data_IF_124675392429
#
_entry.id   IF_124675392429
#
_cell.length_a   1.000
_cell.length_b   1.000
_cell.length_c   1.000
_cell.angle_alpha   90.00
_cell.angle_beta   90.00
_cell.angle_gamma   90.00
#
_symmetry.space_group_name_H-M   'P 1'
#
loop_
_entity.id
_entity.type
_entity.pdbx_description
1 polymer ?
#
# COMPACT_ATOMS: atom_id res chain seq x y z
N UNK A 1 -16.60 -4.70 19.36
CA UNK A 1 -16.39 -5.88 18.84
C UNK A 1 -15.06 -5.49 17.68
N UNK A 2 -14.86 -6.65 17.51
CA UNK A 2 -13.28 -6.71 16.71
C UNK A 2 -14.38 -6.50 15.29
N UNK A 3 -13.35 -5.67 14.98
CA UNK A 3 -13.05 -5.02 13.44
C UNK A 3 -13.01 -5.91 12.43
N UNK A 4 -13.79 -6.81 11.83
CA UNK A 4 -13.41 -7.99 11.03
C UNK A 4 -13.27 -7.49 9.59
N UNK A 5 -11.67 -6.85 9.75
CA UNK A 5 -10.88 -6.91 8.62
C UNK A 5 -11.29 -8.34 7.56
N UNK A 6 -11.78 -7.70 6.53
CA UNK A 6 -11.84 -8.70 5.11
C UNK A 6 -10.16 -8.89 4.93
N UNK A 7 -10.20 -10.33 5.64
CA UNK A 7 -8.87 -11.14 5.94
C UNK A 7 -8.83 -11.66 4.51
N UNK A 8 -7.30 -11.44 4.28
CA UNK A 8 -6.63 -12.27 2.95
C UNK A 8 -5.65 -13.35 3.68
N UNK A 9 -5.28 -14.58 2.77
CA UNK A 9 -4.65 -15.16 3.54
C UNK A 9 -3.92 -15.88 2.35
N UNK A 10 -2.81 -15.28 2.53
CA UNK A 10 -1.44 -15.86 1.51
C UNK A 10 -1.03 -17.47 1.59
N UNK A 11 -0.97 -18.09 0.42
CA UNK A 11 -1.19 -19.70 0.82
C UNK A 11 0.00 -19.88 -0.68
N UNK A 12 0.79 -21.22 0.11
CA UNK A 12 1.52 -21.58 -1.21
C UNK A 12 1.35 -23.28 -1.57
N UNK A 13 2.10 -23.64 -2.83
CA UNK A 13 2.03 -24.69 -2.75
C UNK A 13 3.29 -25.26 -3.51
N UNK A 14 3.84 -26.83 -2.82
CA UNK A 14 4.61 -27.16 -3.65
C UNK A 14 5.14 -27.49 -5.23
N UNK A 15 6.39 -26.92 -5.79
CA UNK A 15 7.01 -27.36 -6.78
C UNK A 15 8.10 -27.96 -7.21
N UNK A 16 7.97 -29.42 -7.79
CA UNK A 16 9.15 -30.18 -7.54
C UNK A 16 9.89 -30.15 -8.43
N UNK A 17 10.85 -30.52 -8.73
CA UNK A 17 11.88 -31.29 -10.17
C UNK A 17 11.89 -32.88 -9.90
N UNK A 18 12.06 -33.19 -11.19
CA UNK A 18 12.24 -34.30 -11.50
C UNK A 18 12.43 -35.65 -10.77
N UNK A 19 13.15 -35.14 -9.74
CA UNK A 19 14.07 -35.65 -8.71
C UNK A 19 13.10 -35.65 -7.31
N UNK A 20 11.92 -34.98 -7.35
CA UNK A 20 11.07 -35.17 -6.17
C UNK A 20 11.52 -34.31 -5.09
N UNK A 21 12.62 -33.41 -5.72
CA UNK A 21 12.69 -31.88 -4.36
C UNK A 21 12.00 -30.76 -4.46
N UNK A 22 12.03 -30.26 -3.81
CA UNK A 22 11.10 -28.60 -4.11
C UNK A 22 12.03 -27.52 -4.15
N UNK A 23 11.59 -27.45 -5.25
CA UNK A 23 12.45 -26.47 -6.24
C UNK A 23 11.93 -24.93 -6.57
N UNK A 24 11.11 -24.69 -5.71
CA UNK A 24 9.91 -23.25 -5.34
C UNK A 24 8.78 -23.66 -4.76
N UNK A 25 8.06 -22.89 -4.88
CA UNK A 25 6.66 -22.48 -4.00
C UNK A 25 5.95 -22.26 -5.39
N UNK A 26 4.50 -22.11 -5.61
CA UNK A 26 3.56 -21.51 -6.47
C UNK A 26 3.21 -20.81 -4.84
N UNK A 27 2.96 -19.37 -5.21
CA UNK A 27 2.58 -18.88 -3.95
C UNK A 27 0.46 -18.19 -4.72
N UNK A 28 -0.09 -18.14 -3.89
CA UNK A 28 -1.41 -17.87 -4.26
C UNK A 28 -2.03 -17.00 -2.62
N UNK A 29 -2.87 -16.58 -3.08
CA UNK A 29 -4.22 -15.66 -2.17
C UNK A 29 -5.60 -15.85 -2.43
N UNK A 30 -5.92 -16.48 -0.82
CA UNK A 30 -7.51 -16.22 -1.14
C UNK A 30 -8.10 -15.28 0.16
N UNK A 31 -9.30 -15.36 -0.32
CA UNK A 31 -10.17 -14.96 0.95
C UNK A 31 -9.99 -15.52 2.54
N UNK A 32 -9.96 -15.26 3.87
CA UNK A 32 -9.94 -15.56 4.51
C UNK A 32 -11.46 -15.91 5.43
N UNK A 33 -12.97 -15.45 4.96
CA UNK A 33 -13.90 -15.61 5.42
C UNK A 33 -14.84 -17.07 5.02
N UNK A 34 -15.56 -17.61 4.97
CA UNK A 34 -16.42 -19.09 4.57
C UNK A 34 -16.15 -19.28 3.80
N UNK A 35 -16.59 -18.15 2.45
CA UNK A 35 -16.14 -18.35 1.12
C UNK A 35 -14.70 -18.51 0.41
N UNK A 36 -13.68 -19.41 0.75
CA UNK A 36 -12.37 -19.01 0.28
C UNK A 36 -12.90 -19.31 -1.81
N UNK A 37 -12.91 -18.38 -2.19
CA UNK A 37 -13.29 -17.98 -3.26
C UNK A 37 -11.60 -17.71 -3.94
N UNK A 38 -11.19 -17.88 -5.09
CA UNK A 38 -9.65 -17.89 -5.75
C UNK A 38 -10.29 -16.36 -6.07
N UNK A 39 -9.17 -15.60 -5.97
CA UNK A 39 -8.78 -14.03 -5.77
C UNK A 39 -8.12 -14.17 -7.39
N UNK A 40 -8.33 -13.05 -7.97
CA UNK A 40 -7.55 -12.66 -9.54
C UNK A 40 -5.94 -12.73 -9.15
N UNK A 41 -5.42 -12.63 -10.27
CA UNK A 41 -3.46 -12.75 -10.48
C UNK A 41 -3.10 -11.27 -9.81
N UNK A 42 -4.32 -10.43 -10.26
CA UNK A 42 -4.06 -9.08 -10.14
C UNK A 42 -3.94 -8.43 -8.71
N UNK A 43 -4.73 -9.33 -7.98
CA UNK A 43 -5.11 -9.30 -6.32
C UNK A 43 -3.88 -9.73 -5.52
N UNK A 44 -3.25 -10.49 -5.89
CA UNK A 44 -2.23 -11.68 -5.68
C UNK A 44 -1.24 -10.47 -5.53
N UNK A 45 -0.63 -10.17 -6.41
CA UNK A 45 0.48 -9.01 -6.79
C UNK A 45 0.16 -7.66 -6.18
N UNK A 46 -1.16 -7.48 -5.99
CA UNK A 46 -1.26 -6.11 -5.15
C UNK A 46 -0.92 -6.37 -3.68
N UNK A 47 -2.07 -7.12 -3.15
CA UNK A 47 -1.76 -7.27 -1.35
C UNK A 47 -0.58 -8.21 -0.98
N UNK A 48 -0.01 -9.03 -1.92
CA UNK A 48 1.82 -9.15 -1.80
C UNK A 48 2.57 -7.54 -1.47
N UNK A 49 2.58 -7.20 -2.51
CA UNK A 49 3.69 -6.01 -2.99
C UNK A 49 3.24 -5.08 -1.48
N UNK A 50 1.65 -4.83 -1.22
CA UNK A 50 1.40 -4.15 -0.34
C UNK A 50 1.63 -4.14 1.55
N UNK A 51 1.68 -5.69 1.34
CA UNK A 51 2.06 -6.07 2.65
C UNK A 51 3.41 -6.71 2.37
N UNK A 52 4.57 -6.48 1.87
CA UNK A 52 5.52 -6.88 1.51
C UNK A 52 6.97 -6.58 2.68
N UNK A 53 7.21 -7.23 3.04
CA UNK A 53 8.65 -7.22 3.82
C UNK A 53 9.56 -8.61 3.96
N UNK A 54 10.73 -8.42 4.87
CA UNK A 54 11.40 -9.43 4.51
C UNK A 54 10.87 -10.79 5.46
N UNK A 55 9.72 -10.13 6.40
CA UNK A 55 9.42 -11.80 7.62
C UNK A 55 8.31 -11.98 6.68
N UNK A 56 7.49 -11.31 5.42
CA UNK A 56 6.30 -11.73 4.98
C UNK A 56 7.19 -12.61 4.02
N UNK A 57 8.44 -12.09 3.23
CA UNK A 57 8.98 -13.21 2.45
C UNK A 57 9.87 -14.38 3.08
N UNK A 58 10.31 -14.18 4.10
CA UNK A 58 10.39 -15.80 4.94
C UNK A 58 9.43 -16.76 5.02
N UNK A 59 8.84 -16.15 5.66
CA UNK A 59 7.41 -16.90 6.05
C UNK A 59 7.00 -17.82 4.94
N UNK A 60 7.10 -17.23 3.40
CA UNK A 60 5.99 -17.50 2.38
C UNK A 60 7.02 -18.29 1.84
N UNK A 61 8.88 -18.00 1.63
CA UNK A 61 9.64 -18.72 0.86
C UNK A 61 10.33 -19.27 1.26
N UNK A 62 10.52 -18.76 2.49
CA UNK A 62 11.76 -19.35 3.10
C UNK A 62 13.44 -18.61 2.38
N UNK A 63 13.88 -20.55 1.94
CA UNK A 63 15.13 -20.51 1.49
C UNK A 63 15.09 -20.50 -0.31
N UNK A 64 13.77 -20.80 -0.62
CA UNK A 64 13.32 -21.01 -1.96
C UNK A 64 13.00 -19.97 -2.64
N UNK A 65 12.45 -19.69 -4.51
CA UNK A 65 12.06 -18.97 -5.06
C UNK A 65 10.48 -19.19 -4.99
N UNK A 66 9.68 -18.17 -5.30
CA UNK A 66 7.83 -17.98 -5.33
C UNK A 66 7.80 -18.15 -6.61
N UNK A 67 7.32 -18.78 -6.96
CA UNK A 67 6.26 -18.64 -8.90
C UNK A 67 4.89 -17.47 -8.30
N UNK A 68 5.27 -16.38 -8.83
CA UNK A 68 4.44 -15.24 -9.09
C UNK A 68 3.57 -15.19 -10.19
N UNK A 69 2.37 -15.54 -10.32
CA UNK A 69 1.18 -14.62 -11.47
C UNK A 69 1.15 -13.63 -11.71
N UNK A 70 1.22 -12.71 -12.96
CA UNK A 70 2.16 -11.51 -13.17
C UNK A 70 1.12 -11.32 -14.49
N UNK A 71 -0.07 -10.68 -14.87
CA UNK A 71 -0.60 -10.29 -15.88
C UNK A 71 0.68 -8.91 -16.44
N UNK A 72 1.46 -9.57 -17.90
CA UNK A 72 2.18 -9.07 -18.51
C UNK A 72 2.17 -7.31 -18.41
N UNK A 73 1.24 -7.24 -18.58
CA UNK A 73 0.92 -5.32 -18.44
C UNK A 73 1.13 -4.58 -16.93
N UNK A 74 1.35 -5.64 -16.00
CA UNK A 74 1.43 -4.89 -15.05
C UNK A 74 3.28 -4.45 -14.78
N UNK A 75 3.59 -5.61 -15.37
CA UNK A 75 5.17 -5.43 -15.59
C UNK A 75 5.88 -3.97 -15.53
N UNK A 76 4.40 -3.15 -16.43
CA UNK A 76 4.84 -1.75 -16.87
C UNK A 76 4.78 -0.66 -15.61
N UNK A 77 4.21 -1.31 -14.42
CA UNK A 77 4.01 -0.36 -13.56
C UNK A 77 4.78 -0.50 -12.07
N UNK A 78 6.48 -0.39 -12.92
CA UNK A 78 7.31 0.02 -12.00
C UNK A 78 7.35 -0.14 -10.42
N UNK A 79 6.45 0.53 -9.97
CA UNK A 79 6.20 0.68 -8.41
C UNK A 79 5.36 -0.60 -7.62
N UNK A 80 5.37 -1.64 -8.75
CA UNK A 80 4.83 -2.21 -8.15
C UNK A 80 5.45 -3.56 -7.96
N UNK A 81 6.56 -3.45 -9.07
CA UNK A 81 7.52 -4.93 -8.99
C UNK A 81 8.62 -4.63 -8.51
N UNK A 82 9.62 -3.41 -8.12
CA UNK A 82 10.36 -3.34 -7.79
C UNK A 82 10.70 -3.11 -6.55
N UNK A 83 9.12 -3.49 -5.59
CA UNK A 83 8.73 -3.39 -4.31
C UNK A 83 9.66 -5.17 -3.81
N UNK A 84 9.66 -5.74 -4.88
CA UNK A 84 9.66 -7.16 -4.48
C UNK A 84 11.07 -7.55 -4.73
N UNK A 85 11.90 -8.54 -4.34
CA UNK A 85 13.31 -8.64 -4.49
C UNK A 85 13.33 -9.70 -5.57
N UNK A 86 14.17 -9.41 -6.46
CA UNK A 86 14.29 -10.06 -8.05
C UNK A 86 14.60 -11.69 -7.46
N UNK A 87 15.90 -11.71 -6.66
CA UNK A 87 16.50 -12.88 -6.41
C UNK A 87 15.61 -14.39 -5.42
N UNK A 88 14.13 -13.65 -5.27
CA UNK A 88 13.36 -14.47 -4.62
C UNK A 88 12.06 -14.97 -5.43
N UNK A 89 11.77 -14.20 -6.47
CA UNK A 89 10.35 -14.21 -7.12
C UNK A 89 11.06 -14.99 -8.56
N UNK A 90 10.11 -15.74 -9.18
CA UNK A 90 9.93 -16.29 -10.88
C UNK A 90 8.15 -15.25 -11.15
N UNK A 91 8.58 -14.58 -12.40
CA UNK A 91 7.48 -13.60 -12.65
C UNK A 91 6.73 -14.52 -13.55
N UNK A 92 5.86 -15.37 -13.65
CA UNK A 92 4.81 -16.47 -14.11
C UNK A 92 3.90 -15.14 -15.40
N UNK A 93 4.37 -15.04 -16.35
CA UNK A 93 3.56 -13.79 -16.73
C UNK A 93 2.44 -14.33 -17.79
N UNK A 94 1.18 -13.72 -17.57
CA UNK A 94 -0.12 -14.33 -17.57
C UNK A 94 -0.87 -13.33 -18.67
N UNK A 95 -2.02 -13.96 -19.22
CA UNK A 95 -2.81 -12.68 -20.13
C UNK A 95 -2.52 -11.29 -19.57
N UNK A 96 -2.65 -10.03 -20.49
CA UNK A 96 -3.12 -9.05 -20.22
C UNK A 96 -4.34 -8.68 -19.96
N UNK A 97 -4.01 -7.87 -18.89
CA UNK A 97 -5.78 -7.26 -18.19
C UNK A 97 -6.11 -6.44 -19.54
N UNK A 98 -5.66 -5.49 -19.96
CA UNK A 98 -6.05 -4.92 -20.46
C UNK A 98 -4.90 -4.77 -22.01
N UNK A 99 -5.63 -4.74 -23.86
CA UNK A 99 -4.56 -4.97 -24.56
C UNK A 99 -3.44 -4.11 -24.49
N UNK A 100 -2.24 -4.91 -25.15
CA UNK A 100 -0.64 -4.37 -25.09
C UNK A 100 -1.08 -3.36 -26.53
N UNK A 101 -0.43 -2.20 -26.15
CA UNK A 101 0.52 -1.71 -27.30
C UNK A 101 1.24 -1.27 -27.85
N UNK A 102 1.79 -0.49 -28.54
CA UNK A 102 2.69 -0.38 -29.00
C UNK A 102 3.95 0.44 -28.20
N UNK A 103 3.60 0.89 -27.08
CA UNK A 103 4.35 2.00 -26.44
C UNK A 103 4.01 0.49 -25.07
N UNK A 104 3.34 -0.21 -24.73
CA UNK A 104 3.43 -1.04 -24.08
C UNK A 104 4.63 -2.23 -24.18
N UNK A 105 4.71 -2.62 -25.32
CA UNK A 105 5.08 -3.42 -25.98
C UNK A 105 6.92 -2.94 -25.88
N UNK A 106 6.97 -1.70 -25.94
CA UNK A 106 8.29 -1.09 -26.43
C UNK A 106 8.87 -0.51 -24.49
N UNK A 107 8.41 -0.33 -24.30
CA UNK A 107 8.63 -0.66 -22.33
C UNK A 107 9.06 -1.47 -21.45
N UNK A 108 7.90 -2.85 -21.99
CA UNK A 108 8.22 -3.90 -21.99
C UNK A 108 9.94 -4.78 -22.01
N UNK A 109 10.11 -4.17 -23.43
CA UNK A 109 11.94 -4.67 -23.85
C UNK A 109 12.81 -4.33 -22.88
N UNK A 110 13.22 -3.00 -22.25
CA UNK A 110 13.62 -2.35 -21.25
C UNK A 110 13.70 -2.65 -19.70
N UNK A 111 12.16 -3.11 -19.52
CA UNK A 111 11.80 -3.89 -17.95
C UNK A 111 12.50 -5.47 -17.89
N UNK A 112 12.05 -5.97 -18.73
CA UNK A 112 12.90 -7.27 -18.91
C UNK A 112 14.58 -7.21 -18.17
N UNK A 113 15.66 -6.14 -19.49
CA UNK A 113 16.43 -6.61 -19.50
C UNK A 113 17.03 -6.21 -17.84
N UNK A 114 16.11 -5.08 -17.39
CA UNK A 114 15.98 -4.63 -15.57
C UNK A 114 16.21 -5.17 -14.79
N UNK A 115 14.73 -6.06 -14.80
CA UNK A 115 13.74 -6.70 -13.97
C UNK A 115 15.45 -8.08 -14.22
N UNK A 116 15.73 -8.57 -14.99
CA UNK A 116 16.91 -10.27 -14.91
C UNK A 116 17.80 -9.05 -14.55
N UNK A 117 19.08 -8.15 -14.84
CA UNK A 117 19.88 -7.75 -13.78
C UNK A 117 19.29 -7.68 -12.47
N UNK A 118 17.73 -7.38 -11.67
CA UNK A 118 17.55 -7.57 -10.20
C UNK A 118 17.38 -8.89 -10.01
N UNK A 119 17.47 -9.93 -10.61
CA UNK A 119 17.83 -11.39 -10.47
C UNK A 119 16.51 -11.72 -11.11
N UNK A 120 15.47 -11.38 -10.83
CA UNK A 120 13.92 -11.99 -11.24
C UNK A 120 14.51 -12.92 -12.75
N UNK A 121 13.38 -14.23 -12.52
CA UNK A 121 13.17 -15.47 -13.45
C UNK A 121 11.98 -15.13 -14.13
N UNK A 122 11.57 -15.28 -15.04
CA UNK A 122 10.46 -15.55 -15.97
C UNK A 122 10.03 -16.27 -16.34
N UNK A 123 9.06 -16.49 -16.46
CA UNK A 123 8.17 -17.29 -16.47
C UNK A 123 7.21 -17.12 -17.37
N UNK A 124 6.17 -18.28 -18.84
CA UNK A 124 4.81 -17.55 -19.44
C UNK A 124 4.36 -18.38 -19.51
N UNK A 125 2.76 -18.33 -19.34
CA UNK A 125 1.79 -19.22 -19.44
C UNK A 125 1.50 -19.42 -20.82
N UNK A 126 1.60 -20.88 -21.04
CA UNK A 126 1.16 -21.40 -22.16
C UNK A 126 -0.02 -21.03 -23.26
N UNK A 127 -1.54 -20.17 -22.59
CA UNK A 127 -2.76 -19.51 -22.97
C UNK A 127 -1.70 -17.97 -23.29
N UNK A 128 -0.89 -17.42 -23.04
CA UNK A 128 0.11 -16.66 -22.75
C UNK A 128 0.29 -16.32 -24.55
N UNK A 129 1.62 -17.41 -24.51
CA UNK A 129 2.39 -17.57 -25.90
C UNK A 129 1.61 -18.08 -27.00
N UNK A 130 0.35 -18.86 -26.67
CA UNK A 130 -1.07 -19.16 -27.90
C UNK A 130 -1.92 -18.04 -28.25
N UNK A 131 -1.86 -17.35 -27.51
CA UNK A 131 -3.02 -16.05 -27.90
C UNK A 131 -1.91 -14.87 -28.44
N UNK A 132 -0.88 -14.81 -27.59
CA UNK A 132 -0.34 -13.68 -28.32
C UNK A 132 1.55 -13.76 -28.62
N UNK A 133 1.49 -14.64 -29.46
CA UNK A 133 2.86 -15.11 -30.46
C UNK A 133 3.87 -14.33 -30.87
N UNK A 134 3.29 -13.09 -31.19
CA UNK A 134 4.00 -12.02 -31.68
C UNK A 134 5.14 -11.39 -30.11
N UNK A 135 3.87 -11.25 -29.03
CA UNK A 135 4.48 -11.22 -27.68
C UNK A 135 5.74 -12.13 -27.37
N UNK A 136 5.59 -13.56 -27.03
CA UNK A 136 6.40 -14.57 -26.78
C UNK A 136 7.93 -14.46 -27.94
N UNK A 137 7.48 -13.80 -28.92
CA UNK A 137 8.39 -13.99 -30.23
C UNK A 137 9.60 -12.76 -29.74
N UNK A 138 8.90 -11.43 -29.08
CA UNK A 138 9.98 -10.48 -28.93
C UNK A 138 10.60 -10.51 -27.81
N UNK A 139 10.01 -12.08 -26.32
CA UNK A 139 10.76 -11.64 -24.77
C UNK A 139 11.05 -13.24 -24.86
N UNK A 140 10.88 -14.02 -25.81
CA UNK A 140 11.37 -15.65 -25.28
C UNK A 140 12.84 -15.62 -24.99
N UNK A 141 13.54 -14.73 -25.52
CA UNK A 141 15.08 -14.90 -24.91
C UNK A 141 15.05 -14.44 -23.24
N UNK A 142 14.13 -13.47 -22.56
CA UNK A 142 13.91 -13.62 -21.44
C UNK A 142 13.58 -15.02 -20.47
N UNK A 143 12.16 -15.25 -21.37
CA UNK A 143 11.96 -16.61 -20.42
C UNK A 143 12.66 -17.79 -20.25
N UNK A 144 12.64 -18.05 -18.88
CA UNK A 144 13.25 -19.42 -18.39
C UNK A 144 12.38 -20.53 -18.40
N UNK A 145 11.48 -20.61 -17.81
CA UNK A 145 10.11 -21.03 -17.76
C UNK A 145 9.04 -21.38 -18.81
N UNK A 146 8.27 -22.18 -19.22
CA UNK A 146 7.03 -22.31 -19.57
C UNK A 146 6.20 -23.09 -18.74
N UNK A 147 4.98 -22.05 -18.34
CA UNK A 147 4.07 -22.82 -17.42
C UNK A 147 2.63 -23.74 -18.11
N UNK A 148 2.29 -24.52 -18.08
CA UNK A 148 0.72 -25.17 -18.43
C UNK A 148 0.63 -25.91 -17.08
N UNK A 149 -1.03 -25.72 -17.28
CA UNK A 149 -2.14 -26.47 -16.86
C UNK A 149 -2.94 -27.73 -17.12
N UNK A 150 -2.34 -27.76 -18.91
CA UNK A 150 -3.00 -28.82 -19.45
C UNK A 150 -1.65 -29.82 -20.01
N UNK A 151 -1.26 -29.24 -21.41
CA UNK A 151 -0.07 -30.26 -21.93
C UNK A 151 1.37 -29.33 -21.76
N UNK A 152 2.42 -30.21 -21.52
CA UNK A 152 3.60 -29.31 -21.89
C UNK A 152 4.17 -28.75 -23.19
N UNK A 153 4.50 -27.61 -23.06
CA UNK A 153 4.73 -26.95 -24.74
C UNK A 153 5.92 -26.70 -24.15
N UNK A 154 6.90 -27.18 -25.40
CA UNK A 154 8.18 -27.69 -25.10
C UNK A 154 9.09 -26.85 -26.40
N UNK A 155 9.51 -25.91 -25.58
CA UNK A 155 10.27 -25.16 -26.28
C UNK A 155 11.84 -25.30 -26.12
N UNK A 156 12.75 -24.80 -27.28
CA UNK A 156 13.84 -25.26 -27.35
C UNK A 156 14.69 -24.54 -25.76
N UNK A 157 15.26 -25.01 -25.20
CA UNK A 157 16.35 -24.16 -24.17
C UNK A 157 15.08 -23.92 -22.88
N UNK A 158 14.22 -24.11 -22.73
CA UNK A 158 13.10 -23.33 -21.60
C UNK A 158 12.89 -24.52 -21.17
N UNK A 159 12.50 -24.56 -19.76
CA UNK A 159 12.04 -25.84 -18.67
C UNK A 159 10.42 -25.47 -18.56
N UNK A 160 9.61 -26.85 -18.05
CA UNK A 160 8.66 -26.80 -18.40
C UNK A 160 7.88 -26.94 -17.29
N UNK A 161 6.90 -26.26 -16.34
CA UNK A 161 6.47 -26.25 -15.22
C UNK A 161 5.07 -26.53 -16.00
N UNK A 162 4.16 -27.57 -14.89
CA UNK A 162 3.22 -28.14 -14.75
C UNK A 162 2.83 -27.98 -13.69
N UNK A 163 1.29 -27.02 -13.86
CA UNK A 163 0.61 -27.42 -12.55
C UNK A 163 -1.13 -27.54 -12.44
N UNK A 164 -1.36 -28.84 -13.23
CA UNK A 164 -2.28 -29.64 -13.22
C UNK A 164 -2.56 -30.90 -12.06
N UNK A 165 -3.64 -31.70 -11.77
CA UNK A 165 -3.66 -32.38 -10.80
C UNK A 165 -3.35 -33.73 -11.59
N UNK A 166 -2.98 -33.68 -13.10
CA UNK A 166 -2.44 -35.05 -14.05
C UNK A 166 -0.89 -35.01 -14.39
N UNK A 167 -0.57 -33.49 -13.57
CA UNK A 167 1.16 -33.17 -13.81
C UNK A 167 1.93 -34.04 -13.24
N UNK A 168 3.09 -34.62 -14.15
CA UNK A 168 4.08 -35.34 -13.17
C UNK A 168 5.41 -35.43 -13.80
N UNK A 169 6.40 -35.57 -12.88
CA UNK A 169 7.98 -35.60 -13.82
C UNK A 169 7.83 -36.20 -14.67
N UNK A 170 7.03 -37.26 -15.25
CA UNK A 170 7.43 -37.88 -16.60
C UNK A 170 7.17 -36.74 -18.14
N UNK A 171 6.20 -35.61 -17.80
CA UNK A 171 6.02 -34.72 -18.66
C UNK A 171 6.50 -33.65 -18.60
N UNK A 172 6.90 -33.09 -17.53
CA UNK A 172 7.36 -31.61 -17.18
C UNK A 172 8.35 -31.69 -16.02
N UNK A 173 9.11 -31.10 -16.53
CA UNK A 173 10.50 -30.76 -15.97
C UNK A 173 10.49 -30.12 -14.32
N UNK A 174 9.63 -29.42 -14.10
CA UNK A 174 8.81 -29.26 -12.74
C UNK A 174 7.26 -29.88 -12.44
N UNK A 175 7.09 -29.82 -11.53
CA UNK A 175 5.41 -29.83 -11.62
C UNK A 175 5.14 -29.59 -10.08
N UNK A 176 3.29 -28.82 -10.06
CA UNK A 176 2.98 -28.84 -8.49
C UNK A 176 2.76 -30.23 -8.12
N UNK A 177 2.34 -30.06 -6.72
CA UNK A 177 2.44 -31.16 -6.00
C UNK A 177 1.14 -30.56 -4.67
N UNK A 178 0.10 -31.18 -4.11
CA UNK A 178 -0.39 -31.29 -3.06
C UNK A 178 -1.45 -30.00 -3.00
N UNK A 179 -2.22 -29.66 -2.02
CA UNK A 179 -2.99 -28.59 -1.67
C UNK A 179 -2.26 -27.51 -1.48
N UNK A 180 -2.54 -25.96 -1.55
CA UNK A 180 -2.10 -24.53 -1.30
C UNK A 180 -1.98 -25.05 0.50
N UNK A 181 -0.83 -24.86 0.86
CA UNK A 181 -0.71 -24.42 2.70
C UNK A 181 -1.15 -23.59 3.06
N UNK A 182 -1.61 -22.94 4.21
CA UNK A 182 -1.89 -21.68 4.62
C UNK A 182 -0.91 -21.01 5.41
N UNK A 183 -0.79 -19.94 5.00
CA UNK A 183 1.10 -19.03 5.85
C UNK A 183 0.74 -18.18 6.36
N UNK A 184 0.19 -17.56 5.78
CA UNK A 184 0.10 -15.86 6.65
C UNK A 184 -1.28 -15.05 6.33
N UNK A 185 -1.85 -14.92 7.44
CA UNK A 185 -3.40 -13.86 7.24
C UNK A 185 -2.93 -12.73 7.25
N UNK A 186 -2.82 -11.88 6.20
CA UNK A 186 -3.04 -10.41 5.94
C UNK A 186 -4.49 -10.02 5.86
N UNK A 187 -4.15 -8.55 6.09
CA UNK A 187 -5.57 -7.71 5.85
C UNK A 187 -5.75 -7.07 4.77
N UNK A 188 -7.14 -6.85 3.97
CA UNK A 188 -7.00 -6.21 3.03
C UNK A 188 -6.58 -4.67 2.55
N UNK A 189 -6.36 -4.64 1.36
CA UNK A 189 -6.05 -3.26 0.96
C UNK A 189 -6.97 -2.46 0.01
N UNK A 190 -7.48 -1.71 0.01
CA UNK A 190 -8.80 -1.23 -0.77
C UNK A 190 -7.81 -0.87 -1.87
N UNK A 191 -8.40 -0.73 -3.49
CA UNK A 191 -7.88 -0.57 -4.48
C UNK A 191 -7.30 1.86 -4.00
N UNK A 192 -8.34 2.34 -3.22
CA UNK A 192 -7.81 3.67 -2.99
C UNK A 192 -6.72 3.62 -2.09
N UNK A 193 -6.88 2.66 -1.23
CA UNK A 193 -5.46 2.31 -0.23
C UNK A 193 -3.93 2.48 -1.22
N UNK A 194 -3.67 1.51 -1.63
CA UNK A 194 -2.89 1.39 -2.45
C UNK A 194 -2.60 2.99 -4.00
N UNK A 195 -3.17 3.04 -4.09
CA UNK A 195 -3.33 4.54 -5.00
C UNK A 195 -2.52 5.58 -3.68
N UNK A 196 -3.29 5.76 -2.97
CA UNK A 196 -3.15 6.79 -1.19
C UNK A 196 -1.53 6.38 -1.02
N UNK A 197 -1.62 5.35 -0.82
CA UNK A 197 0.31 4.54 -0.71
C UNK A 197 1.27 5.23 -1.31
N UNK A 198 0.93 5.00 -2.96
CA UNK A 198 1.90 5.15 -4.04
C UNK A 198 2.10 6.74 -3.99
N UNK A 199 0.72 7.34 -4.00
CA UNK A 199 0.76 9.17 -3.78
C UNK A 199 1.95 9.78 -2.51
N UNK A 200 1.81 9.06 -1.53
CA UNK A 200 2.53 9.48 -0.28
C UNK A 200 4.15 9.00 -0.67
N UNK A 201 4.24 7.81 -1.72
CA UNK A 201 5.55 7.66 -1.75
C UNK A 201 6.42 9.04 -2.30
N UNK A 202 5.11 8.87 -3.72
CA UNK A 202 5.66 10.07 -5.16
C UNK A 202 6.16 11.48 -4.63
N UNK A 203 5.32 12.07 -3.40
CA UNK A 203 5.69 12.97 -2.13
C UNK A 203 7.15 13.13 -1.95
N UNK A 204 7.45 12.16 -1.11
CA UNK A 204 8.50 12.11 -0.61
C UNK A 204 10.08 11.55 -1.79
N UNK A 205 9.84 11.33 -2.81
CA UNK A 205 10.66 11.73 -4.12
C UNK A 205 10.27 13.18 -4.85
N UNK A 206 9.98 13.96 -4.21
CA UNK A 206 9.58 15.72 -5.12
C UNK A 206 8.70 15.25 -7.01
N UNK A 207 8.17 14.27 -6.97
CA UNK A 207 7.38 14.05 -7.88
C UNK A 207 6.42 15.55 -8.48
N UNK A 208 6.66 15.47 -9.92
CA UNK A 208 6.00 16.19 -10.76
C UNK A 208 4.30 16.41 -10.20
N UNK A 209 3.52 17.34 -10.16
CA UNK A 209 2.38 17.12 -10.35
C UNK A 209 1.66 16.90 -11.29
N UNK A 210 2.63 16.82 -12.31
CA UNK A 210 1.68 15.75 -13.89
C UNK A 210 1.66 14.30 -13.33
N UNK A 211 2.55 13.71 -12.93
CA UNK A 211 2.93 12.12 -12.18
C UNK A 211 1.92 12.26 -11.33
N UNK A 212 1.43 12.87 -9.89
CA UNK A 212 0.73 13.09 -8.99
C UNK A 212 -0.64 12.54 -9.69
N UNK A 213 -1.27 13.78 -10.68
CA UNK A 213 -2.42 13.78 -11.33
C UNK A 213 -2.86 13.06 -12.26
N UNK A 214 -1.57 12.11 -12.79
CA UNK A 214 -2.24 10.93 -13.47
C UNK A 214 -2.63 9.85 -12.26
N UNK A 215 -1.76 9.77 -11.49
CA UNK A 215 -2.11 8.88 -10.39
C UNK A 215 -3.49 8.79 -9.55
N UNK A 216 -3.70 10.15 -9.40
CA UNK A 216 -4.96 10.66 -8.03
C UNK A 216 -6.21 10.09 -9.44
N UNK A 217 -5.80 10.65 -10.75
CA UNK A 217 -6.82 9.96 -12.04
C UNK A 217 -7.42 8.92 -12.73
N UNK A 218 -6.18 8.29 -11.61
CA UNK A 218 -6.62 6.08 -11.37
C UNK A 218 -7.87 5.95 -10.55
N UNK A 219 -8.56 6.53 -9.66
CA UNK A 219 -9.15 6.35 -9.15
C UNK A 219 -10.21 7.59 -8.58
N UNK A 220 -11.59 7.62 -9.47
CA UNK A 220 -12.88 8.23 -9.41
C UNK A 220 -12.93 8.69 -8.19
N UNK A 221 -13.00 7.79 -6.94
CA UNK A 221 -13.30 8.12 -5.69
C UNK A 221 -12.29 8.94 -4.63
N UNK A 222 -10.76 8.99 -5.33
CA UNK A 222 -9.91 9.35 -5.04
C UNK A 222 -9.91 11.12 -5.45
N UNK A 223 -10.64 10.82 -6.59
CA UNK A 223 -10.68 12.51 -7.52
C UNK A 223 -11.63 13.09 -6.97
N UNK A 224 -13.32 12.46 -7.00
CA UNK A 224 -13.95 12.93 -5.97
C UNK A 224 -13.87 13.84 -4.88
N UNK A 225 -13.03 12.96 -3.82
CA UNK A 225 -12.48 13.69 -2.55
C UNK A 225 -11.34 14.75 -2.78
N UNK A 226 -11.05 14.73 -3.26
CA UNK A 226 -10.10 15.62 -3.61
C UNK A 226 -10.47 17.54 -3.98
N UNK A 227 -11.25 16.67 -5.09
CA UNK A 227 -12.00 17.95 -5.15
C UNK A 227 -13.05 18.89 -4.71
N UNK A 228 -13.60 18.05 -3.59
CA UNK A 228 -14.54 17.96 -2.31
C UNK A 228 -13.92 18.77 -1.54
N UNK A 229 -12.41 18.34 -1.24
CA UNK A 229 -11.40 18.98 -0.09
C UNK A 229 -11.09 20.47 -0.94
N UNK A 230 -10.75 20.54 -1.74
CA UNK A 230 -10.22 21.46 -2.30
C UNK A 230 -10.50 22.70 -2.38
N UNK A 231 -12.44 22.10 -2.49
CA UNK A 231 -14.02 23.33 -2.76
C UNK A 231 -14.32 23.50 -1.24
N UNK A 232 -13.72 23.10 -0.02
CA UNK A 232 -14.42 23.18 0.93
C UNK A 232 -14.16 24.58 1.45
N UNK A 233 -15.20 25.08 2.59
CA UNK A 233 -14.58 26.24 3.20
C UNK A 233 -12.95 26.22 3.70
N UNK A 234 -12.71 25.47 4.15
CA UNK A 234 -11.45 25.40 4.49
C UNK A 234 -10.60 26.23 3.54
N UNK A 235 -10.30 26.68 2.09
CA UNK A 235 -9.89 26.86 1.47
C UNK A 235 -10.69 27.76 0.19
N UNK A 236 -10.78 28.93 0.84
CA UNK A 236 -11.13 30.12 0.33
C UNK A 236 -10.79 30.39 -0.84
N UNK A 237 -11.38 30.04 -2.22
CA UNK A 237 -11.29 30.70 -3.73
C UNK A 237 -12.29 31.72 -4.31
N UNK A 238 -11.82 32.15 -5.08
CA UNK A 238 -12.94 33.08 -5.77
C UNK A 238 -14.08 32.35 -6.83
N UNK A 239 -13.64 30.86 -7.22
CA UNK A 239 -14.31 30.59 -8.23
C UNK A 239 -14.01 28.84 -7.76
N UNK A 240 -14.67 27.97 -8.12
CA UNK A 240 -15.06 26.52 -8.12
C UNK A 240 -13.63 25.83 -8.98
N UNK A 241 -12.80 25.22 -8.24
CA UNK A 241 -11.85 24.37 -8.48
C UNK A 241 -12.09 22.72 -9.34
N UNK A 242 -12.09 22.77 -10.70
CA UNK A 242 -12.76 21.75 -11.19
C UNK A 242 -11.73 20.67 -11.87
N UNK A 243 -10.42 21.26 -11.52
CA UNK A 243 -9.55 20.12 -12.30
C UNK A 243 -8.40 19.71 -11.10
N UNK A 244 -8.04 18.20 -11.69
CA UNK A 244 -6.70 17.93 -10.60
C UNK A 244 -5.94 18.30 -10.74
N UNK A 245 -5.38 18.69 -11.57
CA UNK A 245 -4.03 19.64 -11.55
C UNK A 245 -3.74 21.11 -10.98
N UNK A 246 -5.44 21.92 -10.98
CA UNK A 246 -5.29 23.01 -10.91
C UNK A 246 -5.76 23.03 -8.94
N UNK A 247 -6.13 21.85 -8.35
CA UNK A 247 -6.46 21.16 -7.01
C UNK A 247 -5.34 21.02 -6.53
N UNK A 248 -4.19 20.21 -7.07
CA UNK A 248 -2.59 20.13 -6.47
C UNK A 248 -1.83 21.08 -6.46
N UNK A 249 -1.95 22.08 -7.58
CA UNK A 249 -1.30 23.39 -7.26
C UNK A 249 -1.85 24.34 -5.93
N UNK A 250 -3.57 24.51 -6.25
CA UNK A 250 -3.62 25.30 -5.23
C UNK A 250 -3.96 24.65 -3.95
N UNK A 251 -4.02 23.45 -3.92
CA UNK A 251 -3.24 23.43 -2.32
C UNK A 251 -1.60 22.95 -1.93
N UNK A 252 -0.98 22.92 -3.04
CA UNK A 252 0.57 22.73 -2.93
C UNK A 252 0.82 21.05 -2.39
N UNK A 253 1.93 20.48 -2.43
CA UNK A 253 2.18 19.43 -2.20
C UNK A 253 2.36 19.15 -0.69
N UNK A 254 2.40 19.83 0.54
CA UNK A 254 2.34 19.70 1.84
C UNK A 254 0.82 19.36 2.29
N UNK A 255 0.05 20.12 1.61
CA UNK A 255 -1.45 20.01 2.02
C UNK A 255 -2.29 18.87 1.01
N UNK A 256 -1.51 18.53 0.09
CA UNK A 256 -1.70 17.05 -0.67
C UNK A 256 -1.35 16.24 0.06
N UNK A 257 -0.13 15.89 0.58
CA UNK A 257 0.00 14.87 1.52
C UNK A 257 -0.80 15.11 2.72
N UNK A 258 -0.82 15.87 3.60
CA UNK A 258 -2.06 15.95 4.57
C UNK A 258 -3.36 15.20 4.09
N UNK A 259 -3.80 15.69 3.45
CA UNK A 259 -5.00 15.27 2.65
C UNK A 259 -5.12 13.57 1.95
N UNK A 260 -3.80 13.00 1.53
CA UNK A 260 -3.57 11.51 0.89
C UNK A 260 -3.60 10.70 2.14
N UNK A 261 -2.97 11.30 3.72
CA UNK A 261 -2.39 10.52 4.63
C UNK A 261 -3.80 10.48 5.60
N UNK A 262 -4.92 11.74 5.47
CA UNK A 262 -5.87 11.31 5.79
C UNK A 262 -7.03 10.59 4.99
N UNK A 263 -7.08 10.34 3.73
CA UNK A 263 -7.59 9.24 3.27
C UNK A 263 -7.01 7.83 3.01
N UNK A 264 -5.84 7.97 3.28
CA UNK A 264 -4.94 6.35 3.68
C UNK A 264 -5.48 6.01 4.70
N UNK A 265 -5.78 6.56 5.68
CA UNK A 265 -6.17 6.58 7.07
C UNK A 265 -7.49 5.72 7.30
N UNK A 266 -8.70 6.50 6.47
CA UNK A 266 -9.85 6.73 6.47
C UNK A 266 -10.45 5.11 5.89
N UNK A 267 -9.33 4.68 5.29
CA UNK A 267 -9.33 3.27 4.51
C UNK A 267 -9.02 2.10 5.11
N UNK A 268 -7.99 2.47 6.17
CA UNK A 268 -7.48 0.97 7.28
C UNK A 268 -8.61 0.97 7.71
N UNK A 269 -9.59 1.26 7.91
CA UNK A 269 -10.64 1.10 8.90
C UNK A 269 -12.27 1.42 8.80
N UNK A 270 -12.82 0.44 9.00
CA UNK A 270 -14.46 0.47 7.77
C UNK A 270 -15.53 1.56 8.29
N UNK A 271 -16.30 1.31 7.54
CA UNK A 271 -17.39 2.05 7.73
C UNK A 271 -17.98 1.61 9.29
N UNK A 272 -17.44 1.42 10.41
CA UNK A 272 -18.07 1.51 11.93
C UNK A 272 -18.26 2.85 12.72
N UNK A 273 -19.83 3.32 12.78
CA UNK A 273 -19.43 4.20 13.98
C UNK A 273 -18.31 4.32 14.80
N UNK A 274 -18.01 3.60 15.18
CA UNK A 274 -17.25 3.72 16.59
C UNK A 274 -15.93 4.03 16.14
N UNK A 275 -15.37 3.61 15.02
CA UNK A 275 -14.31 4.13 14.10
C UNK A 275 -14.21 5.77 13.54
N UNK A 276 -15.88 6.02 12.92
CA UNK A 276 -15.70 7.55 12.83
C UNK A 276 -14.89 8.15 14.03
N UNK A 277 -15.72 7.72 15.03
CA UNK A 277 -15.30 8.51 16.49
C UNK A 277 -13.33 8.24 16.29
N UNK A 278 -13.18 7.30 16.00
CA UNK A 278 -11.61 6.86 16.26
C UNK A 278 -10.75 8.18 15.57
N UNK A 279 -10.99 8.00 13.68
CA UNK A 279 -10.48 9.10 13.06
C UNK A 279 -10.50 10.56 13.62
N UNK A 280 -12.23 10.81 13.69
CA UNK A 280 -12.42 11.84 14.35
C UNK A 280 -11.28 12.59 15.40
N UNK A 281 -11.06 11.83 15.97
CA UNK A 281 -10.49 12.08 17.61
C UNK A 281 -8.97 11.94 17.34
N UNK A 282 -8.25 11.40 15.96
CA UNK A 282 -6.74 11.57 15.69
C UNK A 282 -7.05 12.70 14.98
N UNK A 283 -7.82 12.93 13.82
CA UNK A 283 -7.88 14.40 13.32
C UNK A 283 -8.13 15.67 14.16
N UNK A 284 -8.69 15.13 14.99
CA UNK A 284 -8.75 16.32 16.13
C UNK A 284 -7.60 16.48 16.77
N UNK A 285 -7.18 15.43 16.99
CA UNK A 285 -5.29 15.74 17.79
C UNK A 285 -4.61 16.24 16.97
N UNK A 286 -4.34 16.01 15.73
CA UNK A 286 -3.81 16.58 14.73
C UNK A 286 -3.88 18.13 14.46
N UNK A 287 -5.11 18.63 14.27
CA UNK A 287 -5.43 19.72 13.95
C UNK A 287 -5.40 20.58 15.62
N UNK A 288 -5.75 19.93 16.65
CA UNK A 288 -5.12 20.70 17.85
C UNK A 288 -4.19 20.76 18.06
N UNK A 289 -3.13 20.06 17.79
CA UNK A 289 -1.12 20.21 18.00
C UNK A 289 -0.61 21.10 17.08
N UNK A 290 -1.20 21.10 15.64
CA UNK A 290 -1.00 22.09 15.01
C UNK A 290 -1.71 23.74 15.40
N UNK A 291 -3.04 24.14 16.04
CA UNK A 291 -3.10 24.88 16.18
C UNK A 291 -1.86 25.42 17.14
N UNK A 292 -1.50 24.82 17.78
CA UNK A 292 0.04 25.37 18.94
C UNK A 292 1.10 25.52 18.37
N UNK A 293 1.15 25.59 16.82
CA UNK A 293 2.47 26.32 16.64
C UNK A 293 2.96 27.15 16.66
N UNK A 294 2.24 28.50 17.03
CA UNK A 294 2.46 30.05 18.21
C UNK A 294 2.88 29.48 19.45
N UNK A 295 2.33 28.69 20.04
CA UNK A 295 2.86 28.03 21.59
C UNK A 295 4.49 27.34 21.19
N UNK A 296 4.68 26.40 20.33
CA UNK A 296 5.80 25.55 20.08
C UNK A 296 6.57 26.20 19.25
N UNK A 297 7.83 27.14 19.40
CA UNK A 297 8.64 27.70 18.52
C UNK A 297 9.41 26.57 17.87
N UNK A 298 9.88 27.09 16.27
CA UNK A 298 10.78 26.18 15.62
C UNK A 298 10.02 24.83 15.24
N UNK A 299 8.58 24.38 15.73
CA UNK A 299 8.18 23.57 15.07
C UNK A 299 7.22 23.53 13.86
N UNK A 300 7.70 23.48 12.52
CA UNK A 300 6.64 23.37 11.80
C UNK A 300 5.27 22.65 12.08
N UNK A 301 4.28 23.60 11.52
CA UNK A 301 2.85 22.80 11.71
C UNK A 301 2.43 21.96 11.21
N UNK A 302 2.83 21.66 9.71
CA UNK A 302 2.87 20.10 8.95
C UNK A 302 3.19 18.87 9.95
N UNK A 303 4.67 19.44 11.17
CA UNK A 303 5.19 18.21 11.65
C UNK A 303 4.05 18.13 13.13
N UNK A 304 3.68 19.26 13.51
CA UNK A 304 2.83 19.18 14.59
C UNK A 304 1.32 18.05 14.62
N UNK A 305 0.85 18.42 13.17
CA UNK A 305 -0.04 18.14 12.13
C UNK A 305 0.05 16.17 12.68
N UNK A 306 1.21 15.97 11.90
CA UNK A 306 1.44 14.17 11.90
C UNK A 306 1.72 13.75 13.21
N UNK A 307 2.51 14.70 13.98
CA UNK A 307 2.76 14.07 15.16
C UNK A 307 1.39 13.77 16.40
N UNK A 308 0.08 15.27 16.43
CA UNK A 308 -0.93 14.51 16.63
C UNK A 308 -1.92 13.62 16.12
N UNK A 309 -1.79 13.41 14.90
CA UNK A 309 -2.24 12.64 14.01
C UNK A 309 -1.66 11.30 14.56
N UNK A 310 -0.66 10.58 14.73
CA UNK A 310 -0.15 9.84 15.25
C UNK A 310 0.09 9.27 16.58
N UNK A 311 -0.13 10.39 17.62
CA UNK A 311 0.48 10.13 18.57
C UNK A 311 -0.70 9.23 19.40
N UNK A 312 -1.55 9.26 19.39
CA UNK A 312 -2.20 7.76 20.25
C UNK A 312 -2.42 6.55 19.44
N UNK A 313 -1.77 6.22 18.12
CA UNK A 313 -1.99 4.84 17.50
C UNK A 313 -1.25 4.33 18.45
N UNK A 314 0.63 4.40 18.88
CA UNK A 314 0.99 3.15 19.13
C UNK A 314 0.22 2.39 20.33
N UNK A 315 -0.57 3.41 21.02
CA UNK A 315 -1.29 2.80 22.51
C UNK A 315 -2.46 2.41 21.96
N UNK A 316 -3.05 2.37 21.07
CA UNK A 316 -4.84 1.68 20.58
C UNK A 316 -3.40 0.20 20.16
N UNK A 317 -2.30 -0.04 19.30
CA UNK A 317 -2.47 -1.19 18.40
C UNK A 317 -1.53 -1.92 20.10
N UNK A 318 -1.12 -1.58 21.25
CA UNK A 318 -0.40 -2.21 22.10
C UNK A 318 0.89 -2.24 21.82
N UNK A 319 1.81 -1.44 20.98
CA UNK A 319 3.06 -1.48 20.66
C UNK A 319 3.74 -0.25 20.81
N UNK A 320 5.12 0.04 21.04
CA UNK A 320 5.97 0.93 21.11
C UNK A 320 6.10 2.23 20.48
N UNK A 321 5.70 3.44 20.48
CA UNK A 321 5.99 4.50 19.82
C UNK A 321 6.74 4.06 18.54
N UNK A 322 7.98 3.92 18.58
CA UNK A 322 9.54 3.87 17.85
C UNK A 322 9.22 2.66 17.08
N UNK A 323 8.73 1.69 17.61
CA UNK A 323 8.04 0.38 16.60
C UNK A 323 7.23 0.51 15.80
N UNK A 324 5.71 1.58 15.92
CA UNK A 324 4.82 1.91 15.41
C UNK A 324 5.14 3.01 14.12
N UNK A 325 6.13 3.92 14.91
CA UNK A 325 6.23 4.78 13.61
C UNK A 325 7.22 5.12 12.68
N UNK A 326 8.11 3.32 12.58
CA UNK A 326 8.96 3.04 11.98
C UNK A 326 8.29 1.99 11.31
N UNK A 327 7.28 1.31 11.95
CA UNK A 327 6.23 0.16 10.68
C UNK A 327 6.02 1.44 9.43
N UNK A 328 5.13 2.10 9.81
CA UNK A 328 4.43 3.14 8.87
C UNK A 328 5.49 4.56 7.94
N UNK A 329 6.89 4.03 8.22
CA UNK A 329 7.80 4.72 7.76
C UNK A 329 7.84 5.97 7.67
N UNK A 330 7.04 6.63 8.75
CA UNK A 330 7.17 8.25 9.50
C UNK A 330 8.56 8.78 9.14
N UNK A 331 8.86 9.83 8.59
CA UNK A 331 10.13 10.78 8.67
C UNK A 331 10.61 10.68 10.00
N UNK A 332 11.76 10.27 10.07
CA UNK A 332 12.59 10.00 11.77
C UNK A 332 12.69 11.29 12.60
N UNK A 333 12.27 12.73 11.98
CA UNK A 333 12.35 13.89 12.58
C UNK A 333 10.74 13.76 12.90
N UNK A 334 9.80 13.41 12.82
CA UNK A 334 8.74 12.91 13.96
C UNK A 334 8.62 11.95 14.82
N UNK A 335 9.39 11.39 14.61
CA UNK A 335 10.12 10.36 15.90
C UNK A 335 10.84 11.23 16.96
N UNK A 336 11.43 11.94 16.23
CA UNK A 336 12.30 12.68 16.90
C UNK A 336 11.90 13.72 17.99
N UNK A 337 10.87 14.74 16.95
CA UNK A 337 9.55 15.50 17.77
C UNK A 337 8.81 14.66 18.97
N UNK A 338 8.06 13.57 18.86
CA UNK A 338 7.70 12.56 19.83
C UNK A 338 8.50 12.26 21.56
N UNK A 339 9.56 12.56 21.16
CA UNK A 339 10.45 12.15 22.19
C UNK A 339 10.72 14.13 22.51
N UNK A 340 10.19 15.19 22.19
CA UNK A 340 11.08 16.46 22.15
C UNK A 340 10.59 16.80 23.60
N UNK A 341 11.52 17.39 24.55
CA UNK A 341 11.07 17.73 25.68
C UNK A 341 9.99 19.01 25.74
N UNK A 342 10.24 19.41 24.77
CA UNK A 342 9.70 20.89 24.67
C UNK A 342 7.64 20.65 23.78
N UNK A 343 7.69 18.72 23.29
CA UNK A 343 6.43 18.91 23.61
C UNK A 343 5.75 17.51 23.86
N UNK A 344 6.02 17.24 25.08
CA UNK A 344 5.39 16.88 26.12
C UNK A 344 4.68 16.92 26.85
N UNK A 345 4.34 18.35 26.99
CA UNK A 345 3.44 19.29 28.03
C UNK A 345 2.25 18.95 27.03
N UNK A 346 2.16 19.07 25.65
CA UNK A 346 0.79 19.30 24.76
C UNK A 346 0.64 17.80 24.34
N UNK A 347 1.29 17.36 24.05
CA UNK A 347 0.85 15.47 23.99
C UNK A 347 0.55 14.74 25.03
N UNK A 348 0.69 15.63 26.16
CA UNK A 348 0.14 15.13 27.77
C UNK A 348 -1.04 15.96 27.64
N UNK A 349 -1.43 16.83 27.16
CA UNK A 349 -2.69 17.64 27.36
C UNK A 349 -3.99 17.02 26.01
N UNK A 350 -3.50 16.07 25.05
CA UNK A 350 -4.07 15.44 24.46
C UNK A 350 -5.02 14.22 25.39
N UNK A 351 -4.19 13.86 26.79
CA UNK A 351 -4.51 12.63 27.16
C UNK A 351 -5.14 13.22 28.46
N UNK A 352 -5.07 14.33 28.35
CA UNK A 352 -6.00 15.09 29.81
C UNK A 352 -7.12 16.03 29.03
N UNK A 353 -7.48 15.95 28.29
CA UNK A 353 -9.09 16.56 28.00
C UNK A 353 -9.86 16.14 27.98
N UNK A 354 -9.95 14.80 28.86
CA UNK A 354 -11.30 14.28 29.51
C UNK A 354 -10.89 13.98 30.99
N UNK A 355 -10.22 14.72 31.81
CA UNK A 355 -10.06 14.22 33.06
C UNK A 355 -10.35 15.58 33.59
N UNK A 356 -10.43 15.61 35.37
CA UNK A 356 -10.76 16.04 36.08
C UNK A 356 -9.46 16.79 36.33
N UNK A 357 -8.86 16.86 36.15
CA UNK A 357 -6.92 17.26 36.46
C UNK A 357 -6.99 18.54 35.52
N UNK A 358 -7.97 18.54 33.95
CA UNK A 358 -7.30 19.87 33.49
C UNK A 358 -7.19 21.16 33.62
N UNK A 359 -7.77 21.63 34.43
CA UNK A 359 -7.95 23.43 34.60
C UNK A 359 -6.10 23.37 35.58
N UNK A 360 -6.06 22.51 35.95
CA UNK A 360 -4.57 22.23 37.20
C UNK A 360 -3.51 22.20 36.21
N UNK A 361 -3.99 21.69 34.89
CA UNK A 361 -2.61 21.20 34.09
C UNK A 361 -2.77 22.53 32.68
N UNK A 362 -3.63 22.76 32.37
CA UNK A 362 -3.49 24.16 31.09
C UNK A 362 -2.85 25.27 32.11
N UNK A 363 -3.16 25.76 33.46
CA UNK A 363 -2.78 26.85 33.61
C UNK A 363 -1.09 26.41 34.07
N UNK A 364 -0.56 25.29 34.19
CA UNK A 364 0.39 25.16 33.98
C UNK A 364 1.61 25.08 32.69
N UNK A 365 0.18 25.40 31.79
CA UNK A 365 0.79 25.25 30.83
C UNK A 365 1.07 27.12 30.12
N UNK A 366 0.40 27.88 31.03
CA UNK A 366 0.35 29.19 30.92
C UNK A 366 -0.69 29.46 29.79
N UNK A 367 -1.96 28.13 30.08
CA UNK A 367 -2.92 28.82 29.01
C UNK A 367 -3.94 28.81 29.97
N UNK A 368 -5.24 29.66 29.19
CA UNK A 368 -6.14 30.07 29.62
C UNK A 368 -7.67 28.65 29.33
N UNK A 369 -8.50 28.93 29.80
CA UNK A 369 -9.97 27.68 29.83
C UNK A 369 -10.43 28.23 27.91
N UNK A 370 -10.55 29.52 28.11
CA UNK A 370 -10.58 30.34 26.69
C UNK A 370 -9.81 30.01 25.41
N UNK A 371 -8.18 30.31 25.89
CA UNK A 371 -7.77 30.04 24.61
C UNK A 371 -7.50 28.24 24.16
N UNK A 372 -8.13 27.51 25.11
CA UNK A 372 -7.96 26.19 25.14
C UNK A 372 -9.38 25.64 24.08
N UNK A 373 -10.76 25.92 24.42
CA UNK A 373 -11.71 25.93 23.72
C UNK A 373 -11.18 26.89 22.61
N UNK A 374 -10.88 27.37 22.15
CA UNK A 374 -10.72 28.13 20.53
C UNK A 374 -9.69 27.41 19.76
N UNK A 375 -8.60 26.73 20.47
CA UNK A 375 -7.96 25.31 19.84
C UNK A 375 -9.07 24.41 19.53
N UNK A 376 -10.28 24.01 20.55
CA UNK A 376 -10.54 22.57 20.44
C UNK A 376 -11.81 23.28 19.40
N UNK A 377 -12.48 24.11 19.20
CA UNK A 377 -13.44 24.90 18.56
C UNK A 377 -12.60 24.44 16.85
N UNK A 378 -11.62 25.37 16.70
CA UNK A 378 -10.91 24.95 15.45
C UNK A 378 -10.53 23.64 14.98
N UNK A 379 -10.10 22.75 15.68
CA UNK A 379 -9.95 21.56 15.57
C UNK A 379 -10.90 20.57 15.12
N UNK A 380 -12.24 21.05 16.36
CA UNK A 380 -14.10 20.12 15.93
C UNK A 380 -14.08 20.55 14.70
N UNK A 381 -14.29 22.05 14.09
CA UNK A 381 -14.94 22.68 12.78
C UNK A 381 -13.88 22.38 11.59
N UNK A 382 -12.55 21.88 11.77
CA UNK A 382 -11.62 21.36 10.73
C UNK A 382 -11.96 19.58 10.75
N UNK A 383 -12.16 19.06 11.66
CA UNK A 383 -12.94 17.62 11.67
C UNK A 383 -14.05 17.33 10.95
N UNK A 384 -14.87 18.01 11.02
CA UNK A 384 -16.50 18.48 11.17
C UNK A 384 -16.37 18.57 9.49
N UNK A 385 -15.52 19.30 9.12
CA UNK A 385 -15.34 19.93 7.52
C UNK A 385 -14.55 18.61 6.51
N UNK A 386 -13.63 18.07 7.09
CA UNK A 386 -12.91 16.68 6.54
C UNK A 386 -13.95 15.53 6.55
N UNK A 387 -14.77 15.41 7.32
CA UNK A 387 -15.51 14.08 7.61
C UNK A 387 -16.74 14.52 6.80
N UNK A 388 -17.78 15.44 6.67
CA UNK A 388 -18.74 15.74 5.78
C UNK A 388 -18.62 15.54 4.41
#
# INVERSE_FOLDING_TARGET
MEVKLSSFIFKRQNVRDGAGDIAFYKVWIDKWEEDREPVSPSSLVLHLVANYSPEVEEKLLGNRRGLLELPIDMLVSRSVIDVLNGTKFILNLTLPRKALTSKHVNALKELFNHYQEEGFLFAMHSKLISSHREVFGLFSEYITYVYSEEEPINLEGKLTIGCSDSATSAEFDFFCEGEYEDVLVINSLKHMQAAVSKLISMLSEDASVDSLAETIKGDPALVTKLLQYVNSPLFPHRKEIESIRNAINYLGLENLKKFLIAVWMSQFFGQDPSFIEFVKKMLTNAFLLESFSKNIPNVPKDKLFLLGLFYQMPSAFGVRPEVFFNSIQLPEEITELYKEESLQPYLKLIDMLESEELEGFIKGLGLSREELEEHLNYAEESVNTFMS
#
